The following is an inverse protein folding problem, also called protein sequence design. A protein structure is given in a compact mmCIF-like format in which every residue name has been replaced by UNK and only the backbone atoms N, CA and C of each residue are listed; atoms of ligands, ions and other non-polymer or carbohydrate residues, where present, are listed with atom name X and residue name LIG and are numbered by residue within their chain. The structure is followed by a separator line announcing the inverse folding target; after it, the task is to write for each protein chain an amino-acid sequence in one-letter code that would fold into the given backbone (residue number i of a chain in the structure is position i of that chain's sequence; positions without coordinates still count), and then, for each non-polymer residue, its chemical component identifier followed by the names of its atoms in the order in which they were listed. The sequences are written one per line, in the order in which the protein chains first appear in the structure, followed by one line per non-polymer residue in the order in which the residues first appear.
data_IF_699846452686
#
_entry.id   IF_699846452686
#
_cell.length_a   1.000
_cell.length_b   1.000
_cell.length_c   1.000
_cell.angle_alpha   90.00
_cell.angle_beta   90.00
_cell.angle_gamma   90.00
#
_symmetry.space_group_name_H-M   'P 1'
#
loop_
_entity.id
_entity.type
_entity.pdbx_description
1 polymer ?
#
# COMPACT_ATOMS: atom_id res chain seq x y z
N UNK A 1 -2.35 3.01 13.49
CA UNK A 1 -2.15 2.74 12.24
C UNK A 1 -1.07 3.72 11.15
N UNK A 2 -0.72 3.58 10.53
CA UNK A 2 -0.18 4.94 9.35
C UNK A 2 -0.52 4.19 7.97
N UNK A 3 -0.77 5.51 7.58
CA UNK A 3 -1.46 5.94 5.97
C UNK A 3 -0.31 6.10 4.73
N UNK A 4 0.29 4.67 4.51
CA UNK A 4 0.90 5.01 3.15
C UNK A 4 0.17 5.22 1.87
N UNK A 5 1.21 6.65 0.79
CA UNK A 5 0.69 6.56 -0.34
C UNK A 5 1.71 5.98 -1.74
N UNK A 6 1.08 4.87 -2.38
CA UNK A 6 1.99 4.59 -3.34
C UNK A 6 1.36 5.22 -4.35
N UNK A 7 2.02 4.97 -5.72
CA UNK A 7 2.01 5.24 -7.10
C UNK A 7 2.40 4.02 -8.22
N UNK A 8 1.30 3.77 -8.53
CA UNK A 8 1.52 2.58 -9.82
C UNK A 8 2.45 3.18 -10.98
N UNK A 9 3.17 2.70 -11.25
CA UNK A 9 3.93 3.17 -12.35
C UNK A 9 3.69 1.77 -13.80
N UNK A 10 3.42 0.62 -13.58
CA UNK A 10 2.94 -0.33 -14.47
C UNK A 10 1.69 -0.80 -13.97
N UNK A 11 1.19 -1.54 -14.82
CA UNK A 11 0.52 -2.67 -14.58
C UNK A 11 0.38 -3.66 -13.11
N UNK A 12 1.88 -4.49 -13.47
CA UNK A 12 2.23 -5.03 -12.77
C UNK A 12 2.14 -4.40 -11.04
N UNK A 13 2.24 -3.29 -11.28
CA UNK A 13 2.26 -2.54 -9.46
C UNK A 13 0.46 -2.89 -9.20
N UNK A 14 -0.19 -2.29 -10.29
CA UNK A 14 -1.88 -2.49 -10.27
C UNK A 14 -2.02 -3.74 -9.27
N UNK A 15 -1.75 -5.18 -10.53
CA UNK A 15 -1.53 -6.59 -9.65
C UNK A 15 -1.32 -6.65 -8.11
N UNK A 16 0.11 -6.01 -7.87
CA UNK A 16 0.76 -6.53 -6.82
C UNK A 16 -0.11 -5.84 -5.83
N UNK A 17 -1.08 -4.38 -6.14
CA UNK A 17 -1.47 -3.66 -4.96
C UNK A 17 -2.85 -4.96 -4.66
N UNK A 18 -3.28 -5.14 -5.68
CA UNK A 18 -4.47 -6.11 -5.39
C UNK A 18 -4.32 -7.44 -4.54
N UNK A 19 -3.09 -8.26 -4.83
CA UNK A 19 -2.80 -9.44 -4.09
C UNK A 19 -2.21 -8.83 -2.69
N UNK A 20 -1.68 -7.52 -2.33
CA UNK A 20 -1.22 -7.35 -1.31
C UNK A 20 -2.68 -7.15 -0.18
N UNK A 21 -3.81 -6.59 -1.18
CA UNK A 21 -5.36 -6.24 -0.59
C UNK A 21 -6.50 -7.39 -0.05
N UNK A 22 -5.92 -8.93 -1.11
CA UNK A 22 -6.34 -9.94 -0.68
C UNK A 22 -5.32 -10.76 0.80
N UNK A 23 -4.72 -10.01 1.53
CA UNK A 23 -4.01 -10.88 1.97
C UNK A 23 -4.91 -10.87 3.39
N UNK A 24 -5.68 -11.46 3.39
CA UNK A 24 -6.43 -11.23 5.20
C UNK A 24 -4.75 -10.71 6.39
N UNK A 25 -4.23 -11.89 6.41
CA UNK A 25 -3.46 -11.60 7.45
C UNK A 25 -2.66 -10.27 7.37
N UNK A 26 -2.21 -9.43 6.38
CA UNK A 26 -2.02 -7.96 6.56
C UNK A 26 -3.04 -7.04 7.05
N UNK A 27 -3.78 -7.22 6.80
CA UNK A 27 -5.54 -6.26 7.47
C UNK A 27 -4.90 -4.90 6.92
N UNK A 28 -4.74 -4.83 5.63
CA UNK A 28 -4.35 -3.69 4.69
C UNK A 28 -5.84 -2.86 4.37
N UNK A 29 -6.51 -1.88 4.66
CA UNK A 29 -7.14 -1.15 3.96
C UNK A 29 -6.92 -0.46 2.80
N UNK A 30 -7.34 -0.33 1.67
CA UNK A 30 -7.60 0.98 0.76
C UNK A 30 -8.47 1.92 1.01
N UNK A 31 -8.06 3.14 1.19
CA UNK A 31 -8.85 4.37 1.68
C UNK A 31 -8.64 5.16 0.13
N UNK A 32 -7.90 4.91 -0.99
CA UNK A 32 -8.00 5.05 -2.16
C UNK A 32 -7.39 3.99 -3.14
N UNK A 33 -8.28 3.48 -3.72
CA UNK A 33 -8.18 2.24 -4.64
C UNK A 33 -7.20 2.16 -5.85
N UNK A 34 -6.81 1.35 -6.23
CA UNK A 34 -5.43 1.46 -7.56
C UNK A 34 -6.77 1.26 -8.83
N UNK A 35 -6.76 2.91 -9.06
CA UNK A 35 -8.07 2.68 -10.07
C UNK A 35 -7.17 2.90 -11.67
N UNK A 36 -6.15 3.20 -11.92
CA UNK A 36 -5.37 3.47 -12.89
C UNK A 36 -3.62 3.97 -12.97
N UNK A 37 -2.78 3.44 -13.77
CA UNK A 37 -1.30 4.10 -13.69
C UNK A 37 -1.55 5.44 -13.68
N UNK A 38 -0.23 5.97 -12.90
CA UNK A 38 0.00 7.19 -12.44
C UNK A 38 -1.02 8.09 -11.29
N UNK A 39 -2.22 7.05 -10.78
CA UNK A 39 -2.92 7.66 -9.62
C UNK A 39 -2.51 6.97 -8.88
N UNK A 40 -2.35 7.72 -7.31
CA UNK A 40 -2.17 8.24 -5.93
C UNK A 40 -3.23 6.91 -5.60
N UNK A 41 -2.43 5.73 -4.86
CA UNK A 41 -3.52 4.72 -3.76
C UNK A 41 -3.18 4.99 -2.43
N UNK A 42 -3.77 5.00 -1.71
CA UNK A 42 -3.45 5.49 -0.32
C UNK A 42 -4.23 3.85 0.76
N UNK A 43 -3.00 3.58 1.13
CA UNK A 43 -3.23 2.35 2.25
C UNK A 43 -2.92 2.55 3.71
N UNK A 44 -4.28 2.11 4.30
CA UNK A 44 -3.86 2.01 5.98
C UNK A 44 -3.70 0.94 6.41
N UNK A 45 -2.12 0.68 6.91
CA UNK A 45 -1.93 -0.24 7.14
C UNK A 45 -1.99 -0.51 8.89
N UNK A 46 -1.75 -1.47 9.81
CA UNK A 46 -2.01 -1.34 11.13
C UNK A 46 -0.05 -1.76 11.17
N UNK A 47 -0.11 -1.29 12.59
CA UNK A 47 1.20 -0.95 12.92
C UNK A 47 1.42 -2.66 13.35
N UNK A 48 0.88 -3.66 13.43
CA UNK A 48 1.70 -5.13 13.44
C UNK A 48 2.45 -5.98 12.14
N UNK A 49 1.70 -5.51 10.89
CA UNK A 49 1.35 -5.75 9.58
C UNK A 49 2.49 -4.51 8.82
N UNK A 50 2.54 -3.63 9.78
CA UNK A 50 3.07 -2.15 8.82
C UNK A 50 4.82 -2.48 8.06
N UNK A 51 5.68 -3.63 9.23
CA UNK A 51 7.33 -4.01 8.52
C UNK A 51 6.49 -4.88 7.48
N UNK A 52 6.12 -5.31 7.42
CA UNK A 52 5.09 -7.00 6.21
C UNK A 52 5.04 -5.96 5.29
N UNK A 53 4.30 -5.19 5.05
CA UNK A 53 3.79 -3.97 3.90
C UNK A 53 5.13 -3.40 3.54
N UNK A 54 5.74 -2.68 4.27
CA UNK A 54 6.86 -1.85 3.75
C UNK A 54 8.11 -2.71 2.96
N UNK A 55 8.14 -4.09 3.79
CA UNK A 55 9.27 -5.12 3.16
C UNK A 55 8.27 -5.23 1.78
N UNK A 56 7.38 -5.64 1.36
CA UNK A 56 6.92 -6.01 0.18
C UNK A 56 6.61 -4.47 -1.10
N UNK A 57 6.59 -3.25 -0.42
CA UNK A 57 6.75 -1.93 -1.30
C UNK A 57 8.07 -2.30 -2.07
N UNK A 58 9.44 -1.95 -0.92
CA UNK A 58 10.41 -1.90 -1.33
C UNK A 58 10.95 -3.41 -2.27
N UNK A 59 10.05 -4.80 -2.01
CA UNK A 59 10.65 -5.54 -2.36
C UNK A 59 10.66 -5.04 -3.87
N UNK A 60 9.46 -4.86 -4.70
CA UNK A 60 8.68 -4.76 -5.71
C UNK A 60 8.85 -3.30 -6.29
N UNK A 61 9.90 -2.11 -5.66
CA UNK A 61 10.57 -0.99 -5.69
C UNK A 61 9.09 -0.28 -6.20
N UNK A 62 7.96 0.00 -5.40
CA UNK A 62 7.20 0.76 -5.26
C UNK A 62 7.60 2.06 -4.44
N UNK A 63 7.68 3.36 -5.23
CA UNK A 63 7.97 4.26 -4.68
C UNK A 63 7.23 4.81 -3.46
N UNK A 64 6.92 5.22 -1.90
CA UNK A 64 5.34 4.93 -0.79
C UNK A 64 6.04 6.52 -0.55
N UNK A 65 5.21 7.66 0.17
CA UNK A 65 5.35 8.37 1.01
C UNK A 65 4.40 8.06 2.12
N UNK A 66 4.98 8.78 3.47
CA UNK A 66 3.59 8.88 4.51
C UNK A 66 2.99 9.86 4.61
N UNK A 67 1.69 9.68 4.32
CA UNK A 67 0.82 10.47 4.76
C UNK A 67 0.37 10.66 5.98
N UNK A 68 -0.22 10.12 7.30
CA UNK A 68 -0.49 10.13 8.35
C UNK A 68 0.75 8.69 9.08
N UNK A 69 1.19 9.50 9.90
CA UNK A 69 2.35 8.85 10.41
C UNK A 69 1.83 7.99 11.92
N UNK A 70 0.74 8.68 12.23
CA UNK A 70 -0.45 7.73 13.22
C UNK A 70 -2.08 8.29 13.03
N UNK A 71 -2.54 6.91 13.19
CA UNK A 71 -4.17 7.49 13.03
C UNK A 71 -4.55 7.18 14.35
N UNK A 72 -4.24 7.92 15.51
CA UNK A 72 -4.27 7.82 16.98
C UNK A 72 -5.27 8.83 17.42
#
# INVERSE_FOLDING_TARGET
DQVLRVTARNEEHITLLGVLGEQEELQVDFWRHPNSLGHPVDLRVPFPSLQGVKKFLDSHNFTYSIMIEDVQ
#
